data_IF_793602948821
#
_entry.id   IF_793602948821
#
_cell.length_a   1.000
_cell.length_b   1.000
_cell.length_c   1.000
_cell.angle_alpha   90.00
_cell.angle_beta   90.00
_cell.angle_gamma   90.00
#
_symmetry.space_group_name_H-M   'P 1'
#
loop_
_entity.id
_entity.type
_entity.pdbx_description
1 polymer ?
#
# COMPACT_ATOMS: atom_id res chain seq x y z
N UNK A 1 -53.72 -20.55 -12.11
CA UNK A 1 -53.58 -20.94 -10.75
C UNK A 1 -52.46 -21.50 -10.54
N UNK A 2 -51.15 -20.86 -9.72
CA UNK A 2 -50.02 -21.61 -9.55
C UNK A 2 -49.67 -21.18 -7.76
N UNK A 3 -49.83 -22.32 -7.21
CA UNK A 3 -49.70 -22.55 -5.86
C UNK A 3 -48.38 -21.93 -4.82
N UNK A 4 -49.01 -20.80 -4.25
CA UNK A 4 -48.32 -20.11 -3.07
C UNK A 4 -47.79 -21.51 -2.19
N UNK A 5 -46.43 -21.86 -2.06
CA UNK A 5 -45.87 -22.50 -0.61
C UNK A 5 -44.81 -21.39 0.33
N UNK A 6 -45.42 -21.62 1.57
CA UNK A 6 -44.50 -20.63 2.46
C UNK A 6 -43.69 -21.62 3.41
N UNK A 7 -42.74 -21.20 3.75
CA UNK A 7 -41.90 -21.39 4.75
C UNK A 7 -41.19 -20.63 5.33
N UNK A 8 -41.68 -20.49 6.41
CA UNK A 8 -41.13 -19.54 7.53
C UNK A 8 -40.28 -20.57 8.67
N UNK A 9 -39.32 -20.51 9.29
CA UNK A 9 -38.80 -21.03 10.27
C UNK A 9 -37.77 -20.17 11.44
N UNK A 10 -37.76 -19.84 12.14
CA UNK A 10 -37.37 -18.77 13.34
C UNK A 10 -35.78 -19.86 13.89
N UNK A 11 -34.83 -19.34 14.00
CA UNK A 11 -34.70 -19.28 15.51
C UNK A 11 -33.70 -18.74 16.15
N UNK A 12 -33.34 -18.22 17.09
CA UNK A 12 -31.91 -18.15 18.35
C UNK A 12 -30.78 -17.29 17.98
N UNK A 13 -31.53 -16.30 18.18
CA UNK A 13 -29.97 -15.38 18.63
C UNK A 13 -29.50 -16.15 20.11
N UNK A 14 -28.18 -15.58 20.17
CA UNK A 14 -26.64 -15.41 21.15
C UNK A 14 -26.48 -14.59 21.60
N UNK A 15 -26.58 -14.09 22.15
CA UNK A 15 -26.23 -12.28 23.12
C UNK A 15 -25.03 -12.66 24.01
N UNK A 16 -24.16 -12.74 23.84
CA UNK A 16 -22.98 -12.84 24.99
C UNK A 16 -22.23 -11.32 25.46
N UNK A 17 -23.30 -11.00 26.46
CA UNK A 17 -22.87 -9.81 27.21
C UNK A 17 -21.96 -10.62 28.59
N UNK A 18 -20.56 -9.58 28.15
CA UNK A 18 -19.52 -10.33 29.70
C UNK A 18 -19.20 -8.78 29.86
N UNK A 19 -19.12 -8.84 31.46
CA UNK A 19 -18.65 -7.29 32.08
C UNK A 19 -17.76 -6.87 32.37
N UNK A 20 -17.17 -5.31 32.08
CA UNK A 20 -16.55 -4.09 33.37
C UNK A 20 -15.60 -5.02 34.11
N UNK A 21 -14.57 -3.91 33.77
CA UNK A 21 -13.75 -3.30 34.47
C UNK A 21 -12.83 -3.58 35.41
N UNK A 22 -11.61 -3.69 35.89
CA UNK A 22 -11.27 -2.21 36.83
C UNK A 22 -10.23 -1.51 35.88
N UNK A 23 -10.46 -0.07 37.01
CA UNK A 23 -9.20 0.77 36.56
C UNK A 23 -7.58 0.50 37.88
N UNK A 24 -7.04 0.99 37.42
CA UNK A 24 -5.82 1.33 38.38
C UNK A 24 -5.22 2.66 37.31
N UNK A 25 -4.67 3.92 38.49
CA UNK A 25 -3.91 4.82 38.43
C UNK A 25 -3.12 5.11 38.89
N UNK A 26 -1.90 6.15 38.94
CA UNK A 26 -1.18 6.48 39.22
C UNK A 26 0.37 5.82 39.49
N UNK A 27 1.48 6.32 39.63
CA UNK A 27 1.51 7.66 40.28
C UNK A 27 2.93 8.12 39.59
N UNK A 28 3.23 8.71 40.26
CA UNK A 28 4.45 10.07 39.16
C UNK A 28 5.87 9.47 39.97
N UNK A 29 6.87 10.00 39.56
CA UNK A 29 7.85 10.90 39.98
C UNK A 29 9.20 10.98 39.37
N UNK A 30 9.79 11.90 39.06
CA UNK A 30 10.89 12.64 38.38
C UNK A 30 12.00 12.97 39.64
N UNK A 31 13.51 12.97 39.55
CA UNK A 31 14.23 13.72 39.71
C UNK A 31 15.60 14.25 38.76
N UNK A 32 16.02 15.21 38.71
CA UNK A 32 17.24 15.49 37.54
C UNK A 32 18.70 15.98 38.24
N UNK A 33 19.65 15.93 37.12
CA UNK A 33 20.78 16.65 37.30
C UNK A 33 21.80 16.28 37.79
N UNK A 34 23.51 16.74 38.02
CA UNK A 34 24.03 17.63 36.29
C UNK A 34 24.95 17.65 35.99
N UNK A 35 25.44 17.31 34.76
CA UNK A 35 26.63 17.90 34.32
C UNK A 35 28.08 17.05 34.13
N UNK A 36 28.66 17.22 33.36
CA UNK A 36 29.65 18.12 32.42
C UNK A 36 30.13 17.29 31.04
N UNK A 37 30.64 18.40 29.87
CA UNK A 37 31.48 18.05 28.79
C UNK A 37 31.90 17.33 27.54
N UNK A 38 32.12 17.93 26.51
CA UNK A 38 32.39 17.37 25.39
C UNK A 38 33.64 17.21 25.26
N UNK A 39 34.68 16.73 24.41
CA UNK A 39 34.44 16.30 22.66
C UNK A 39 34.84 14.77 22.76
N UNK A 40 35.57 14.39 21.53
CA UNK A 40 35.46 14.76 20.19
C UNK A 40 34.85 13.59 18.93
N UNK A 41 34.80 13.77 17.70
CA UNK A 41 34.91 13.17 16.68
C UNK A 41 34.60 11.53 16.52
N UNK A 42 33.80 11.81 15.41
CA UNK A 42 33.81 10.93 14.45
C UNK A 42 32.71 11.10 13.37
N UNK A 43 32.51 11.73 12.66
CA UNK A 43 31.32 11.70 11.40
C UNK A 43 31.29 10.37 10.91
N UNK A 44 30.82 9.28 11.32
CA UNK A 44 29.95 8.30 10.45
C UNK A 44 28.66 8.65 10.63
N UNK A 45 27.64 8.60 9.31
CA UNK A 45 26.45 8.43 9.57
C UNK A 45 26.04 7.21 9.76
N UNK A 46 25.67 7.41 10.72
CA UNK A 46 25.22 5.98 11.29
C UNK A 46 23.39 6.33 10.49
N UNK A 47 23.19 5.25 9.90
CA UNK A 47 21.87 4.62 9.65
C UNK A 47 20.98 4.19 10.72
N UNK A 48 20.42 5.24 11.46
CA UNK A 48 19.46 4.82 12.16
C UNK A 48 18.29 3.53 12.36
N UNK A 49 18.67 3.05 12.46
CA UNK A 49 17.91 0.97 12.09
C UNK A 49 16.10 1.71 12.34
N UNK A 50 15.68 2.01 11.24
CA UNK A 50 13.76 2.39 11.06
C UNK A 50 13.07 1.70 12.12
N UNK A 51 13.08 2.44 13.45
CA UNK A 51 11.68 2.57 14.62
C UNK A 51 10.29 1.97 13.67
N UNK A 52 10.37 0.65 14.03
CA UNK A 52 9.16 -0.13 13.85
C UNK A 52 9.66 -0.96 12.40
N UNK A 53 9.54 -2.59 12.39
CA UNK A 53 9.39 -3.03 11.00
C UNK A 53 8.43 -2.65 10.60
N UNK A 54 8.71 -2.02 8.93
CA UNK A 54 7.22 -1.53 8.04
C UNK A 54 6.65 -2.97 7.74
N UNK A 55 5.74 -2.85 7.96
CA UNK A 55 4.32 -3.69 7.48
C UNK A 55 4.61 -3.95 5.99
N UNK A 56 5.13 -2.95 5.27
CA UNK A 56 5.12 -3.06 3.76
C UNK A 56 6.75 -2.96 3.07
N UNK A 57 6.91 -3.89 1.83
CA UNK A 57 8.14 -3.30 1.36
C UNK A 57 8.47 -2.38 0.47
N UNK A 58 10.02 -2.36 -0.37
CA UNK A 58 10.07 -1.22 -1.04
C UNK A 58 9.41 -1.44 -2.71
N UNK A 59 9.68 -0.73 -3.45
CA UNK A 59 9.52 -1.43 -4.81
C UNK A 59 11.02 -2.12 -5.49
N UNK A 60 11.93 -1.24 -4.95
CA UNK A 60 13.24 -2.08 -5.03
C UNK A 60 13.20 -3.32 -4.69
N UNK A 61 12.62 -3.60 -3.35
CA UNK A 61 12.46 -5.20 -2.87
C UNK A 61 11.42 -6.01 -3.39
N UNK A 62 10.58 -5.29 -3.92
CA UNK A 62 9.77 -5.98 -4.77
C UNK A 62 9.87 -6.50 -6.48
N UNK A 63 11.46 -6.21 -6.74
CA UNK A 63 11.25 -6.08 -8.44
C UNK A 63 12.64 -6.93 -8.06
N UNK A 64 13.81 -7.28 -6.99
CA UNK A 64 14.55 -7.68 -6.47
C UNK A 64 14.66 -8.80 -6.11
N UNK A 65 13.50 -9.37 -5.25
CA UNK A 65 13.59 -10.55 -4.40
C UNK A 65 12.27 -11.19 -4.94
N UNK A 66 12.15 -12.49 -4.43
CA UNK A 66 10.97 -13.43 -4.44
C UNK A 66 10.28 -13.69 -3.45
N UNK A 67 8.94 -13.48 -3.45
CA UNK A 67 7.68 -13.65 -2.68
C UNK A 67 6.54 -14.83 -2.80
N UNK A 68 6.54 -15.75 -2.07
CA UNK A 68 5.70 -16.89 -1.96
C UNK A 68 4.07 -16.64 -1.74
N UNK A 69 4.13 -15.58 -0.73
CA UNK A 69 2.76 -14.93 -0.52
C UNK A 69 2.06 -13.47 -0.81
N UNK A 70 1.04 -12.94 -0.46
CA UNK A 70 0.79 -11.74 -0.34
C UNK A 70 1.26 -11.24 0.45
N UNK A 71 1.96 -10.04 0.24
CA UNK A 71 2.74 -8.76 0.82
C UNK A 71 2.44 -7.12 0.17
N UNK A 72 2.56 -6.41 1.14
CA UNK A 72 2.16 -5.24 1.03
C UNK A 72 3.78 -4.13 0.27
N UNK A 73 3.34 -3.38 -0.22
CA UNK A 73 4.54 -2.66 -1.23
C UNK A 73 3.86 -1.17 -1.58
N UNK A 74 5.00 -0.38 -1.00
CA UNK A 74 4.76 0.76 -1.15
C UNK A 74 5.20 1.67 -1.94
N UNK A 75 4.95 2.20 -3.04
CA UNK A 75 5.36 3.01 -3.97
C UNK A 75 4.74 4.69 -4.11
N UNK A 76 5.35 5.23 -5.19
CA UNK A 76 4.56 6.64 -6.32
C UNK A 76 3.94 6.23 -7.20
N UNK A 77 2.65 7.13 -7.43
CA UNK A 77 1.91 6.74 -8.95
C UNK A 77 2.97 7.52 -9.76
N UNK A 78 3.88 6.95 -10.63
CA UNK A 78 4.78 7.50 -11.68
C UNK A 78 4.06 7.91 -13.13
N UNK A 79 3.18 6.93 -12.94
CA UNK A 79 2.66 7.00 -14.50
C UNK A 79 1.42 5.81 -14.78
N UNK A 80 0.96 5.43 -15.90
CA UNK A 80 0.15 4.73 -16.54
C UNK A 80 0.75 4.28 -17.82
N UNK A 81 -0.01 2.81 -18.28
CA UNK A 81 0.90 1.88 -19.46
C UNK A 81 -0.60 1.02 -19.89
N UNK A 82 -0.62 0.73 -21.27
CA UNK A 82 -1.40 -0.32 -21.90
C UNK A 82 -0.39 -1.02 -22.85
N UNK A 83 -0.78 -2.50 -22.98
CA UNK A 83 -0.20 -3.51 -23.61
C UNK A 83 1.54 -3.78 -23.12
N UNK A 84 1.77 -2.68 -22.86
CA UNK A 84 3.60 -3.48 -22.38
C UNK A 84 4.19 -1.41 -21.33
N UNK A 85 5.00 -1.69 -20.58
CA UNK A 85 5.95 -0.78 -19.84
C UNK A 85 6.30 0.01 -20.77
N UNK A 86 6.92 -0.84 -22.03
CA UNK A 86 7.38 0.11 -23.42
C UNK A 86 6.66 1.57 -23.43
N UNK A 87 5.33 1.45 -23.56
CA UNK A 87 4.35 2.09 -23.67
C UNK A 87 4.23 3.52 -22.68
N UNK A 88 5.09 3.16 -21.60
CA UNK A 88 4.75 4.10 -20.64
C UNK A 88 4.06 5.50 -20.56
N UNK A 89 3.74 6.51 -20.54
CA UNK A 89 3.06 7.37 -19.82
C UNK A 89 3.02 7.95 -18.22
N UNK A 90 4.26 9.01 -18.45
CA UNK A 90 4.68 9.43 -17.39
C UNK A 90 4.63 10.70 -16.53
N UNK A 91 3.77 11.12 -17.92
CA UNK A 91 3.19 12.84 -17.26
C UNK A 91 2.04 13.29 -17.99
N UNK A 92 1.21 13.93 -17.61
CA UNK A 92 -0.06 14.25 -18.03
C UNK A 92 -0.14 14.83 -19.63
N UNK A 93 -0.87 14.63 -20.19
CA UNK A 93 -2.29 14.44 -20.53
C UNK A 93 -2.21 12.78 -20.45
N UNK A 94 -2.47 11.90 -19.40
CA UNK A 94 -2.89 10.57 -19.72
C UNK A 94 -3.89 9.77 -20.28
N UNK A 95 -3.68 8.64 -21.33
CA UNK A 95 -4.87 8.38 -22.07
C UNK A 95 -4.87 6.55 -21.94
N UNK A 96 -3.81 6.03 -20.27
CA UNK A 96 -4.23 4.58 -20.18
C UNK A 96 -5.19 4.71 -18.63
N UNK A 97 -6.10 4.07 -18.96
CA UNK A 97 -6.65 3.95 -17.46
C UNK A 97 -6.85 2.38 -16.63
N UNK A 98 -5.69 1.14 -17.52
CA UNK A 98 -5.86 -0.27 -17.27
C UNK A 98 -4.22 -0.39 -16.44
N UNK A 99 -3.42 0.13 -16.26
CA UNK A 99 -2.38 -0.40 -15.31
C UNK A 99 -1.77 1.14 -14.94
N UNK A 100 -1.25 0.69 -13.63
CA UNK A 100 -0.35 1.90 -12.95
C UNK A 100 0.83 1.56 -13.07
N UNK A 101 1.72 2.28 -12.82
CA UNK A 101 3.49 2.44 -12.71
C UNK A 101 3.48 3.44 -11.21
N UNK A 102 4.33 1.78 -10.28
CA UNK A 102 4.82 2.13 -9.08
C UNK A 102 5.94 2.47 -8.76
N UNK A 103 7.02 3.41 -9.01
CA UNK A 103 8.04 3.46 -8.27
C UNK A 103 8.86 3.72 -6.72
N UNK A 104 9.35 3.73 -6.17
CA UNK A 104 9.97 4.34 -5.22
C UNK A 104 10.51 6.00 -4.72
N UNK A 105 10.82 6.38 -5.94
CA UNK A 105 11.20 8.02 -6.69
C UNK A 105 9.72 8.18 -7.19
N UNK A 106 9.39 9.30 -6.66
CA UNK A 106 7.87 10.33 -7.05
C UNK A 106 8.17 10.80 -8.87
N UNK A 107 9.46 10.85 -9.07
CA UNK A 107 10.01 11.34 -10.24
C UNK A 107 10.53 10.24 -11.20
N UNK A 108 10.22 9.10 -10.64
CA UNK A 108 11.13 7.64 -11.66
C UNK A 108 11.25 7.44 -13.57
N UNK A 109 12.26 7.83 -13.66
CA UNK A 109 11.79 7.56 -15.72
C UNK A 109 12.15 6.28 -15.64
N UNK A 110 13.16 5.54 -15.08
CA UNK A 110 13.52 4.04 -15.33
C UNK A 110 12.62 3.27 -15.22
N UNK A 111 12.06 2.69 -16.73
CA UNK A 111 10.98 1.83 -16.50
C UNK A 111 11.51 0.52 -15.62
N UNK A 112 13.00 0.45 -15.31
CA UNK A 112 13.47 -1.05 -15.04
C UNK A 112 13.26 -0.88 -13.54
N UNK A 113 13.15 0.15 -12.78
CA UNK A 113 12.61 0.79 -11.30
C UNK A 113 10.93 0.97 -11.19
N UNK A 114 10.38 0.32 -12.03
CA UNK A 114 8.95 0.48 -11.88
C UNK A 114 8.03 -1.07 -12.01
N UNK A 115 7.11 -1.34 -10.57
CA UNK A 115 6.27 -2.61 -10.76
C UNK A 115 4.77 -1.75 -11.82
N UNK A 116 4.60 -2.64 -12.22
CA UNK A 116 2.72 -2.59 -13.18
C UNK A 116 1.74 -2.86 -12.16
N UNK A 117 1.03 -2.33 -11.79
CA UNK A 117 -0.31 -2.43 -11.21
C UNK A 117 -1.50 -2.93 -12.21
N UNK A 118 -2.54 -3.71 -12.25
CA UNK A 118 -3.33 -4.28 -12.69
C UNK A 118 -4.67 -2.93 -12.39
N UNK A 119 -5.06 -2.22 -13.13
CA UNK A 119 -6.71 -1.87 -13.04
C UNK A 119 -7.21 -2.57 -13.71
N UNK A 120 -7.88 -3.38 -12.99
CA UNK A 120 -9.64 -4.30 -13.92
C UNK A 120 -10.25 -3.88 -14.26
N UNK A 121 -10.89 -4.10 -15.14
CA UNK A 121 -12.01 -3.37 -15.67
C UNK A 121 -13.19 -3.42 -14.51
N UNK A 122 -14.06 -2.37 -14.73
CA UNK A 122 -15.29 -2.17 -13.05
C UNK A 122 -14.24 -2.09 -11.90
N UNK A 123 -13.00 -2.37 -11.62
CA UNK A 123 -12.37 -2.64 -10.27
C UNK A 123 -12.96 -1.06 -9.29
N UNK A 124 -12.70 -1.45 -8.56
CA UNK A 124 -12.67 -0.20 -7.00
C UNK A 124 -11.40 0.46 -7.35
N UNK A 125 -10.42 0.09 -7.52
CA UNK A 125 -8.89 0.68 -7.81
C UNK A 125 -8.72 1.13 -9.26
N UNK A 126 -9.47 0.80 -10.16
CA UNK A 126 -9.61 1.62 -11.60
C UNK A 126 -10.96 3.00 -11.84
N UNK A 127 -11.65 2.80 -10.53
CA UNK A 127 -12.39 3.81 -10.76
C UNK A 127 -12.14 4.88 -9.74
N UNK A 128 -11.21 4.48 -8.75
CA UNK A 128 -10.47 5.32 -7.74
C UNK A 128 -9.01 5.61 -8.13
N UNK A 129 -7.96 5.31 -8.99
CA UNK A 129 -6.71 5.15 -8.62
C UNK A 129 -6.14 5.49 -10.08
N UNK A 130 -7.20 5.73 -11.22
CA UNK A 130 -6.23 5.87 -12.82
C UNK A 130 -6.04 7.46 -13.27
N UNK A 131 -5.06 7.36 -13.40
CA UNK A 131 -4.64 8.69 -13.92
C UNK A 131 -5.74 9.40 -15.20
N UNK A 132 -6.50 9.35 -15.68
CA UNK A 132 -7.26 9.88 -17.28
C UNK A 132 -8.06 10.40 -15.97
N UNK A 133 -8.99 10.29 -15.08
CA UNK A 133 -9.80 10.10 -14.47
C UNK A 133 -9.19 11.34 -13.24
N UNK A 134 -8.57 10.71 -12.72
CA UNK A 134 -8.05 11.31 -11.33
C UNK A 134 -6.38 11.55 -11.66
N UNK A 135 -6.09 12.91 -12.46
CA UNK A 135 -4.50 13.42 -12.81
C UNK A 135 -4.10 13.59 -11.41
N UNK A 136 -4.69 14.61 -10.29
CA UNK A 136 -4.24 14.49 -8.95
C UNK A 136 -3.54 13.57 -8.72
N UNK A 137 -3.67 12.33 -8.58
CA UNK A 137 -3.24 10.82 -8.15
C UNK A 137 -1.73 10.44 -8.67
N UNK A 138 -1.37 11.54 -10.26
CA UNK A 138 0.52 11.38 -10.18
C UNK A 138 0.64 11.95 -8.98
N UNK A 139 1.96 11.01 -8.90
CA UNK A 139 3.32 11.41 -7.78
C UNK A 139 2.64 11.57 -6.30
N UNK A 140 1.88 11.04 -6.20
CA UNK A 140 0.93 10.39 -4.86
C UNK A 140 1.24 8.79 -4.01
N UNK A 141 1.75 9.19 -3.26
CA UNK A 141 2.14 7.28 -2.27
C UNK A 141 1.30 6.63 -1.92
N UNK A 142 0.79 5.40 -2.22
CA UNK A 142 0.17 4.33 -1.84
C UNK A 142 0.68 3.13 -1.12
N UNK A 143 0.62 2.17 -0.81
CA UNK A 143 0.56 0.78 -0.81
C UNK A 143 -0.03 0.01 -0.60
N UNK A 144 -0.13 -1.06 -1.12
CA UNK A 144 -0.84 -2.32 -2.55
C UNK A 144 -0.87 -3.51 -1.85
N UNK A 145 -1.91 -4.23 -1.68
CA UNK A 145 -1.48 -5.66 -1.30
C UNK A 145 -1.94 -6.70 -2.52
N UNK A 146 -0.77 -7.65 -2.31
CA UNK A 146 -1.20 -8.45 -3.43
C UNK A 146 -0.15 -9.73 -3.60
N UNK A 147 -0.31 -10.50 -4.33
CA UNK A 147 0.66 -11.27 -5.08
C UNK A 147 1.51 -11.18 -6.17
N UNK A 148 2.79 -10.96 -5.84
CA UNK A 148 3.98 -10.85 -7.37
C UNK A 148 3.91 -11.66 -8.36
N UNK A 149 3.61 -11.02 -9.61
CA UNK A 149 3.62 -11.60 -11.17
C UNK A 149 4.11 -10.84 -11.68
N UNK A 150 4.11 -11.62 -13.07
CA UNK A 150 4.75 -10.80 -14.54
C UNK A 150 3.18 -9.71 -14.93
N UNK A 151 3.34 -8.69 -14.90
CA UNK A 151 2.39 -7.62 -15.91
C UNK A 151 2.95 -6.69 -16.56
N UNK A 152 2.46 -6.27 -17.48
CA UNK A 152 2.83 -5.46 -18.83
C UNK A 152 4.45 -5.68 -19.08
N UNK A 153 4.70 -7.30 -18.48
CA UNK A 153 6.46 -7.06 -18.91
C UNK A 153 7.40 -6.95 -18.09
N UNK A 154 7.14 -6.29 -17.08
CA UNK A 154 7.48 -6.14 -15.77
C UNK A 154 6.96 -7.16 -14.59
N UNK A 155 8.18 -6.98 -13.62
CA UNK A 155 7.65 -7.56 -12.51
C UNK A 155 6.16 -6.52 -11.55
N UNK A 156 5.04 -7.13 -10.81
CA UNK A 156 4.07 -6.27 -10.70
C UNK A 156 3.26 -6.83 -9.90
N UNK A 157 1.67 -6.45 -9.98
CA UNK A 157 0.42 -6.98 -9.04
C UNK A 157 -0.30 -7.15 -10.24
N UNK A 158 -1.21 -8.38 -10.09
CA UNK A 158 -2.44 -8.81 -11.26
C UNK A 158 -3.76 -9.49 -10.39
N UNK A 159 -4.78 -9.08 -10.39
CA UNK A 159 -6.34 -9.35 -9.43
C UNK A 159 -6.00 -9.68 -8.39
N UNK A 160 -5.03 -8.18 -7.48
CA UNK A 160 -4.82 -8.21 -6.45
C UNK A 160 -6.18 -7.12 -5.59
N UNK A 161 -7.33 -7.83 -5.57
CA UNK A 161 -8.24 -7.54 -4.71
C UNK A 161 -8.35 -6.23 -4.64
N UNK A 162 -8.15 -5.09 -5.08
CA UNK A 162 -8.24 -3.65 -4.91
C UNK A 162 -7.95 -3.06 -3.69
N UNK A 163 -7.30 -3.84 -2.45
CA UNK A 163 -6.78 -3.29 -1.02
C UNK A 163 -5.52 -2.55 -1.15
N UNK A 164 -6.12 -1.42 -0.93
CA UNK A 164 -4.69 -0.38 -1.23
C UNK A 164 -5.23 0.91 0.51
N UNK A 165 -3.60 1.66 0.36
CA UNK A 165 -4.60 2.82 1.85
C UNK A 165 -3.63 3.83 1.01
N UNK A 166 -3.52 4.71 1.00
CA UNK A 166 -2.61 5.99 0.73
C UNK A 166 -2.31 6.34 2.03
N UNK A 167 -0.69 6.90 1.25
CA UNK A 167 0.58 6.73 2.51
C UNK A 167 0.75 8.39 2.88
N UNK A 168 0.95 9.24 3.89
CA UNK A 168 0.96 10.50 3.88
C UNK A 168 2.97 10.48 3.47
#
# INVERSE_FOLDING_TARGET
>A
MKNLTLVTLLLASLFFASCEKPSLEGDEKKPKKPHTEKPDDKGKEDEKPPENPKDYITIHDFLTKDYSSQIWVAGYIVGACKRSISNAELKAPFSFQTALLLADDKNETDKGKMMALELRTKSVARRELNLVDHPENHRKRIKVYGYQTTYMGVRGMKKWGSLYEWMK
#
